data_IF_554357697228
#
_entry.id   IF_554357697228
#
_cell.length_a   1.000
_cell.length_b   1.000
_cell.length_c   1.000
_cell.angle_alpha   90.00
_cell.angle_beta   90.00
_cell.angle_gamma   90.00
#
_symmetry.space_group_name_H-M   'P 1'
#
loop_
_entity.id
_entity.type
_entity.pdbx_description
1 polymer ?
#
# COMPACT_ATOMS: atom_id res chain seq x y z
N UNK A 1 -6.99 17.83 3.67
CA UNK A 1 -6.98 16.75 4.62
C UNK A 1 -7.75 16.57 5.44
N UNK A 2 -8.01 17.68 6.52
CA UNK A 2 -8.97 16.88 7.64
C UNK A 2 -10.33 17.12 6.99
N UNK A 3 -11.20 18.25 6.36
CA UNK A 3 -12.19 17.84 6.05
C UNK A 3 -12.97 16.95 4.93
N UNK A 4 -12.05 16.23 4.08
CA UNK A 4 -12.33 14.64 3.92
C UNK A 4 -12.25 13.96 4.59
N UNK A 5 -11.48 13.77 5.96
CA UNK A 5 -11.92 12.70 6.89
C UNK A 5 -12.28 13.11 7.55
N UNK A 6 -13.27 13.89 8.22
CA UNK A 6 -14.37 14.39 8.77
C UNK A 6 -15.76 14.10 7.71
N UNK A 7 -16.11 14.28 6.31
CA UNK A 7 -16.37 13.35 5.82
C UNK A 7 -17.02 12.27 5.09
N UNK A 8 -15.43 11.22 5.71
CA UNK A 8 -15.41 9.60 5.82
C UNK A 8 -14.89 9.54 6.86
N UNK A 9 -15.99 9.59 8.28
CA UNK A 9 -15.67 8.90 9.55
C UNK A 9 -15.65 7.38 9.81
N UNK A 10 -15.79 6.48 8.47
CA UNK A 10 -16.05 4.58 8.59
C UNK A 10 -14.73 4.27 8.16
N UNK A 11 -13.75 5.73 7.74
CA UNK A 11 -12.84 4.93 6.50
C UNK A 11 -11.65 4.60 8.09
N UNK A 12 -11.01 3.51 7.30
CA UNK A 12 -10.24 2.06 8.35
C UNK A 12 -8.88 2.35 7.26
N UNK A 13 -8.86 2.14 6.56
CA UNK A 13 -7.64 1.91 5.36
C UNK A 13 -7.16 2.76 4.61
N UNK A 14 -6.14 3.73 5.02
CA UNK A 14 -5.38 4.76 4.44
C UNK A 14 -4.09 4.32 3.87
N UNK A 15 -3.91 4.66 2.00
CA UNK A 15 -2.63 4.63 1.68
C UNK A 15 -2.16 5.89 1.27
N UNK A 16 -0.38 5.76 1.04
CA UNK A 16 -0.39 6.67 0.52
C UNK A 16 0.88 6.42 -0.46
N UNK A 17 0.44 6.90 -1.92
CA UNK A 17 1.43 6.07 -3.44
C UNK A 17 2.14 7.16 -3.61
N UNK A 18 2.90 7.68 -4.72
CA UNK A 18 3.52 8.54 -5.40
C UNK A 18 5.13 7.88 -5.79
N UNK A 19 5.54 9.08 -6.31
CA UNK A 19 6.70 8.80 -6.99
C UNK A 19 8.01 8.26 -5.50
N UNK A 20 9.32 7.86 -5.98
CA UNK A 20 10.23 7.94 -4.80
C UNK A 20 10.92 8.93 -4.14
N UNK A 21 11.09 9.41 -3.26
CA UNK A 21 11.62 10.51 -2.82
C UNK A 21 10.10 11.76 -2.60
N UNK A 22 8.83 11.98 -2.80
CA UNK A 22 8.37 12.74 -2.23
C UNK A 22 8.20 12.57 -1.13
N UNK A 23 8.09 11.84 -0.24
CA UNK A 23 7.82 12.19 1.49
C UNK A 23 6.50 11.02 1.48
N UNK A 24 6.07 10.00 0.83
CA UNK A 24 4.99 9.06 1.49
C UNK A 24 5.43 8.90 2.86
N UNK A 25 6.18 8.49 3.32
CA UNK A 25 6.71 7.69 4.23
C UNK A 25 6.10 9.05 5.95
N UNK A 26 6.43 10.38 5.75
CA UNK A 26 6.58 11.01 6.51
C UNK A 26 5.30 11.77 6.80
N UNK A 27 3.91 11.62 5.48
CA UNK A 27 2.79 11.52 5.41
C UNK A 27 1.58 10.57 5.97
N UNK A 28 2.31 9.28 5.92
CA UNK A 28 1.53 8.17 6.25
C UNK A 28 1.69 8.56 8.01
N UNK A 29 3.09 9.02 8.53
CA UNK A 29 3.43 8.88 9.53
C UNK A 29 2.70 9.94 10.82
N UNK A 30 1.93 11.02 9.86
CA UNK A 30 1.58 12.34 10.54
C UNK A 30 0.41 12.38 10.18
N UNK A 31 -0.39 11.43 9.40
CA UNK A 31 -1.92 10.92 9.49
C UNK A 31 -1.99 10.10 10.63
N UNK A 32 -1.24 8.81 10.87
CA UNK A 32 -1.63 7.79 11.53
C UNK A 32 -1.43 8.76 13.22
N UNK A 33 -0.68 9.58 13.40
CA UNK A 33 -0.66 10.24 14.62
C UNK A 33 -1.53 10.99 14.49
N UNK A 34 -2.00 11.54 13.68
CA UNK A 34 -3.40 12.48 13.66
C UNK A 34 -4.56 11.65 14.55
N UNK A 35 -4.69 10.58 14.24
CA UNK A 35 -5.88 9.74 14.09
C UNK A 35 -5.77 9.14 15.33
N UNK A 36 -4.22 8.08 16.05
CA UNK A 36 -3.66 8.40 17.33
C UNK A 36 -3.88 9.38 18.50
N UNK A 37 -4.15 10.53 17.97
CA UNK A 37 -4.15 11.71 18.86
C UNK A 37 -5.90 12.14 19.16
N UNK A 38 -7.07 11.50 17.91
CA UNK A 38 -8.04 11.24 17.79
C UNK A 38 -8.43 10.44 18.89
N UNK A 39 -7.66 9.89 19.75
CA UNK A 39 -8.29 8.43 20.32
C UNK A 39 -8.26 6.99 19.59
N UNK A 40 -8.12 7.33 18.34
CA UNK A 40 -8.14 5.98 17.40
C UNK A 40 -7.10 5.34 17.19
N UNK A 41 -7.24 3.95 17.86
CA UNK A 41 -6.52 2.40 17.87
C UNK A 41 -5.88 2.86 16.38
N UNK A 42 -4.45 3.15 15.91
CA UNK A 42 -3.84 3.56 14.88
C UNK A 42 -2.66 2.17 14.11
N UNK A 43 -3.06 1.72 13.65
CA UNK A 43 -1.28 1.38 13.02
C UNK A 43 -0.97 1.75 11.62
N UNK A 44 0.13 2.55 11.94
CA UNK A 44 1.41 2.56 10.98
C UNK A 44 2.65 1.93 10.40
N UNK A 45 1.95 1.20 9.20
CA UNK A 45 2.35 -0.23 8.55
C UNK A 45 3.34 0.61 7.25
N UNK A 46 4.37 -0.50 7.27
CA UNK A 46 5.27 0.28 5.79
C UNK A 46 5.64 -1.07 4.90
N UNK A 47 5.06 -1.20 3.89
CA UNK A 47 5.60 -2.33 2.61
C UNK A 47 7.42 -1.64 1.74
N UNK A 48 7.82 -0.73 2.44
CA UNK A 48 8.70 -0.37 1.91
C UNK A 48 10.08 -1.32 2.28
N UNK A 49 10.72 -1.87 1.54
CA UNK A 49 11.74 -2.63 2.24
C UNK A 49 13.28 -1.81 2.50
N UNK A 50 13.03 -0.60 2.69
CA UNK A 50 14.26 0.12 2.79
C UNK A 50 13.63 0.65 4.57
N UNK A 51 14.16 0.16 5.43
CA UNK A 51 13.64 0.52 7.15
C UNK A 51 13.32 2.41 7.33
N UNK A 52 12.53 2.43 6.66
CA UNK A 52 12.11 4.04 6.56
C UNK A 52 11.58 4.46 7.81
N UNK A 53 10.15 3.63 8.62
CA UNK A 53 9.26 4.25 9.65
C UNK A 53 10.17 4.15 10.98
N UNK A 54 11.14 2.99 10.73
CA UNK A 54 12.26 2.85 12.14
C UNK A 54 13.30 4.23 11.94
N UNK A 55 13.83 4.55 11.30
CA UNK A 55 14.25 6.08 10.92
C UNK A 55 13.65 7.19 10.67
N UNK A 56 12.06 6.95 10.65
CA UNK A 56 11.46 7.77 10.88
C UNK A 56 11.05 8.59 12.68
N UNK A 57 10.76 7.43 13.05
CA UNK A 57 10.03 7.43 14.48
C UNK A 57 11.48 7.07 15.52
N UNK A 58 12.74 7.02 14.99
CA UNK A 58 13.95 7.06 15.51
C UNK A 58 13.85 5.55 16.84
N UNK A 59 12.97 4.87 16.45
CA UNK A 59 12.97 3.58 16.92
C UNK A 59 12.80 2.56 16.09
N UNK A 60 13.30 1.40 16.44
CA UNK A 60 13.31 0.18 15.96
C UNK A 60 11.62 -0.66 15.75
N UNK A 61 11.06 -0.50 14.77
CA UNK A 61 9.15 -1.26 14.32
C UNK A 61 9.58 -2.19 13.16
N UNK A 62 10.56 -2.92 13.20
CA UNK A 62 10.93 -3.81 12.54
C UNK A 62 10.40 -5.02 12.83
N UNK A 63 9.39 -6.42 11.90
CA UNK A 63 9.59 -7.45 12.14
C UNK A 63 8.15 -7.69 12.96
N UNK A 64 7.41 -6.84 13.90
CA UNK A 64 6.53 -6.55 14.91
C UNK A 64 5.67 -5.55 15.36
N UNK A 65 4.69 -5.25 15.12
CA UNK A 65 3.74 -3.98 15.73
C UNK A 65 4.56 -3.71 16.87
N UNK A 66 4.92 -2.50 16.99
CA UNK A 66 5.70 -1.97 18.15
C UNK A 66 5.07 -0.85 18.90
N UNK A 67 4.48 -0.79 19.98
CA UNK A 67 4.05 0.80 20.36
C UNK A 67 4.66 2.25 20.00
N UNK A 68 4.27 3.16 19.41
CA UNK A 68 5.29 4.01 19.41
C UNK A 68 5.36 4.75 20.54
N UNK A 69 7.05 5.37 20.76
CA UNK A 69 7.02 5.80 22.17
C UNK A 69 6.21 7.22 22.06
N UNK A 70 5.97 7.88 23.23
CA UNK A 70 5.19 9.27 23.92
C UNK A 70 3.81 9.43 22.97
N UNK A 71 3.33 8.44 21.96
CA UNK A 71 2.33 8.47 21.15
C UNK A 71 1.17 7.19 21.93
N UNK A 72 0.40 7.63 22.48
CA UNK A 72 -0.58 6.94 22.98
C UNK A 72 -1.34 5.71 21.77
N UNK A 73 -2.19 5.01 21.51
CA UNK A 73 -3.11 4.54 20.85
C UNK A 73 -2.42 4.23 19.08
N UNK A 74 -0.83 4.43 18.87
CA UNK A 74 -0.47 4.71 17.70
C UNK A 74 1.03 2.92 18.27
N UNK A 75 0.52 2.03 16.64
CA UNK A 75 1.30 1.57 16.60
C UNK A 75 2.24 1.45 15.06
N UNK A 76 3.50 1.22 15.19
CA UNK A 76 4.31 1.07 14.30
C UNK A 76 5.02 -0.39 13.99
N UNK A 77 4.84 -0.81 12.34
CA UNK A 77 5.07 -1.75 11.70
C UNK A 77 5.79 -1.94 10.20
N UNK A 78 7.32 -2.09 10.60
CA UNK A 78 7.65 -2.47 9.09
C UNK A 78 7.99 -3.60 9.09
N UNK A 79 7.03 -4.34 8.12
CA UNK A 79 6.52 -5.26 7.45
C UNK A 79 8.04 -6.31 7.05
N UNK A 80 8.22 -7.23 7.83
CA UNK A 80 9.37 -8.17 7.40
C UNK A 80 8.50 -9.86 6.38
N UNK A 81 9.26 -9.37 4.99
CA UNK A 81 8.48 -10.37 4.59
C UNK A 81 9.31 -11.95 4.44
N UNK A 82 10.56 -11.98 5.21
CA UNK A 82 11.25 -13.45 5.60
C UNK A 82 10.76 -14.50 5.95
N UNK A 83 9.70 -14.30 6.54
CA UNK A 83 8.70 -15.15 7.72
C UNK A 83 7.24 -15.85 6.46
N UNK A 84 7.10 -14.72 5.61
CA UNK A 84 6.10 -15.01 4.81
C UNK A 84 6.73 -15.23 3.69
N UNK A 85 8.12 -15.13 3.40
CA UNK A 85 8.55 -15.96 2.29
C UNK A 85 8.60 -17.48 2.56
N UNK A 86 9.62 -17.35 3.55
CA UNK A 86 9.28 -18.96 4.15
C UNK A 86 8.43 -20.06 4.03
N UNK A 87 7.21 -19.13 4.66
CA UNK A 87 6.45 -19.90 5.05
C UNK A 87 5.56 -20.60 3.47
N UNK A 88 5.55 -19.46 2.49
CA UNK A 88 4.70 -19.62 1.32
C UNK A 88 5.76 -20.59 0.45
N UNK A 89 7.20 -20.83 0.83
CA UNK A 89 7.98 -21.41 -0.04
C UNK A 89 7.30 -22.94 0.59
N UNK A 90 7.40 -22.92 1.89
CA UNK A 90 6.90 -24.46 2.43
C UNK A 90 5.08 -25.40 2.27
N UNK A 91 5.09 -24.05 1.77
CA UNK A 91 3.13 -24.68 1.42
C UNK A 91 3.52 -24.87 -0.04
N UNK A 92 4.21 -24.07 -0.79
CA UNK A 92 4.19 -23.98 -2.53
C UNK A 92 5.10 -25.56 -2.72
N UNK A 93 6.01 -26.15 -1.88
CA UNK A 93 6.75 -27.33 -2.22
C UNK A 93 5.58 -27.69 -1.74
N UNK A 94 5.01 -27.78 -0.43
CA UNK A 94 3.97 -29.55 -0.05
C UNK A 94 3.00 -29.72 -1.52
N UNK A 95 2.72 -28.45 -1.48
CA UNK A 95 1.67 -28.99 -2.72
C UNK A 95 1.75 -29.19 -4.47
N UNK A 96 3.01 -29.03 -4.25
CA UNK A 96 4.04 -29.23 -5.63
C UNK A 96 4.42 -30.24 -5.34
N UNK A 97 5.09 -30.84 -4.28
CA UNK A 97 5.50 -32.56 -3.88
C UNK A 97 3.94 -33.40 -4.31
N UNK A 98 2.97 -32.37 -3.64
CA UNK A 98 1.41 -33.70 -3.54
C UNK A 98 0.89 -33.82 -4.93
N UNK A 99 1.29 -33.05 -6.00
CA UNK A 99 0.71 -32.85 -7.31
C UNK A 99 1.42 -34.09 -8.10
N UNK A 100 3.26 -33.60 -7.40
CA UNK A 100 4.21 -34.84 -8.34
C UNK A 100 3.42 -35.84 -7.92
N UNK A 101 3.59 -36.49 -7.02
CA UNK A 101 3.47 -37.72 -6.25
C UNK A 101 2.05 -38.44 -7.19
N UNK A 102 1.11 -37.52 -6.99
CA UNK A 102 -0.55 -37.86 -7.90
C UNK A 102 -0.53 -37.75 -9.40
N UNK A 103 0.35 -36.79 -10.28
CA UNK A 103 0.38 -37.25 -11.46
C UNK A 103 1.95 -38.30 -11.92
N UNK A 104 2.81 -38.66 -10.76
CA UNK A 104 3.32 -39.87 -11.50
C UNK A 104 4.70 -39.19 -11.60
N UNK A 105 5.32 -38.16 -11.42
CA UNK A 105 6.27 -37.77 -12.02
C UNK A 105 7.67 -37.16 -11.08
N UNK A 106 8.89 -37.98 -11.64
CA UNK A 106 10.19 -37.72 -11.01
C UNK A 106 10.77 -36.34 -10.52
N UNK A 107 10.19 -35.09 -11.19
CA UNK A 107 10.61 -33.64 -11.13
C UNK A 107 10.97 -33.57 -9.16
N UNK A 108 12.36 -33.04 -9.53
CA UNK A 108 12.28 -32.00 -7.88
C UNK A 108 11.42 -31.05 -7.65
N UNK A 109 10.67 -30.79 -6.77
CA UNK A 109 9.68 -29.51 -6.71
C UNK A 109 11.16 -28.69 -5.73
N UNK A 110 11.82 -28.86 -5.68
CA UNK A 110 13.13 -27.67 -4.49
C UNK A 110 13.48 -26.94 -5.76
N UNK A 111 14.40 -27.36 -6.87
CA UNK A 111 14.66 -26.52 -8.15
C UNK A 111 13.35 -25.65 -8.11
N UNK A 112 12.64 -25.72 -8.64
CA UNK A 112 11.50 -24.97 -9.31
C UNK A 112 11.06 -24.06 -8.56
N UNK A 113 11.12 -24.12 -6.90
CA UNK A 113 10.76 -23.44 -5.74
C UNK A 113 11.34 -22.50 -5.74
N UNK A 114 12.80 -22.90 -5.54
CA UNK A 114 13.49 -21.77 -5.46
C UNK A 114 14.17 -20.88 -6.55
N UNK A 115 13.88 -21.63 -7.56
CA UNK A 115 13.96 -20.39 -8.98
C UNK A 115 13.00 -19.49 -9.16
N UNK A 116 11.73 -19.95 -8.34
CA UNK A 116 10.42 -18.86 -8.29
C UNK A 116 10.75 -18.49 -7.28
N UNK A 117 11.21 -18.33 -6.41
CA UNK A 117 11.52 -17.87 -4.99
C UNK A 117 12.69 -16.33 -4.92
N UNK A 118 13.84 -16.99 -5.71
CA UNK A 118 13.97 -15.90 -6.33
C UNK A 118 14.29 -14.75 -7.24
N UNK A 119 12.52 -14.70 -7.80
CA UNK A 119 12.17 -13.53 -8.27
C UNK A 119 11.76 -12.44 -7.22
N UNK A 120 11.88 -11.48 -7.80
CA UNK A 120 11.45 -10.05 -6.94
C UNK A 120 10.24 -9.52 -7.18
N UNK A 121 9.39 -10.22 -7.95
CA UNK A 121 8.03 -10.31 -7.98
C UNK A 121 7.37 -10.76 -6.64
N UNK A 122 8.20 -12.29 -6.14
CA UNK A 122 8.07 -12.88 -5.28
C UNK A 122 7.99 -12.08 -3.98
N UNK A 123 8.76 -11.87 -3.19
CA UNK A 123 8.86 -10.79 -2.72
C UNK A 123 7.57 -9.56 -2.45
N UNK A 124 7.51 -9.25 -3.40
CA UNK A 124 6.64 -8.05 -3.40
C UNK A 124 5.00 -8.77 -3.32
N UNK A 125 4.34 -10.15 -3.64
CA UNK A 125 3.23 -10.98 -3.75
C UNK A 125 3.40 -11.31 -2.25
N UNK A 126 4.63 -11.84 -1.30
CA UNK A 126 4.52 -11.82 0.32
C UNK A 126 4.44 -10.34 0.84
N UNK A 127 4.86 -9.24 0.25
CA UNK A 127 4.86 -7.70 0.91
C UNK A 127 3.05 -7.43 0.88
N UNK A 128 2.46 -7.89 -0.31
CA UNK A 128 1.17 -7.74 -0.59
C UNK A 128 0.36 -9.15 0.78
N UNK A 129 0.71 -10.17 0.81
CA UNK A 129 0.42 -10.99 1.63
C UNK A 129 -0.15 -10.73 2.96
N UNK A 130 1.40 -10.04 3.22
CA UNK A 130 1.52 -9.46 4.88
C UNK A 130 0.07 -8.05 4.93
N UNK A 131 -0.06 -7.84 4.28
CA UNK A 131 -0.35 -6.38 4.34
C UNK A 131 -2.11 -6.84 4.49
N UNK A 132 -2.89 -7.29 3.22
CA UNK A 132 -3.95 -8.34 3.64
C UNK A 132 -4.21 -8.93 4.61
N UNK A 133 -2.99 -9.91 5.21
CA UNK A 133 -3.20 -10.48 6.56
C UNK A 133 -3.33 -9.59 7.74
N UNK A 134 -2.69 -8.12 7.97
CA UNK A 134 -2.77 -7.06 8.62
C UNK A 134 -4.53 -6.85 8.41
N UNK A 135 -5.01 -6.23 7.30
CA UNK A 135 -6.03 -6.18 6.79
C UNK A 135 -7.35 -6.71 7.43
N UNK A 136 -7.16 -8.34 7.34
CA UNK A 136 -8.21 -8.88 7.40
C UNK A 136 -8.24 -9.51 9.16
N UNK A 137 -7.06 -8.94 9.68
CA UNK A 137 -6.90 -9.63 11.04
C UNK A 137 -8.27 -8.17 12.15
N UNK A 138 -8.01 -7.44 11.28
CA UNK A 138 -9.30 -6.35 11.91
C UNK A 138 -8.74 -5.97 13.36
N UNK A 139 -7.55 -5.95 13.64
CA UNK A 139 -6.72 -5.54 15.38
C UNK A 139 -7.41 -4.02 15.56
N UNK A 140 -6.78 -3.09 14.83
CA UNK A 140 -6.82 -1.84 14.56
C UNK A 140 -8.07 -1.06 13.94
N UNK A 141 -8.13 0.70 14.40
CA UNK A 141 -9.56 1.53 14.13
C UNK A 141 -9.38 1.93 12.63
N UNK A 142 -7.62 2.05 12.92
CA UNK A 142 -7.21 2.81 11.29
C UNK A 142 -6.01 2.25 11.13
N UNK A 143 -5.77 2.06 9.66
CA UNK A 143 -4.79 1.56 9.56
C UNK A 143 -3.84 2.39 8.55
N UNK A 144 -2.97 2.78 8.25
CA UNK A 144 -2.25 3.51 7.37
C UNK A 144 -1.05 2.89 6.71
N UNK A 145 -1.18 2.65 5.81
CA UNK A 145 0.05 2.50 5.05
C UNK A 145 1.00 3.43 4.15
N UNK A 146 2.19 3.32 4.16
CA UNK A 146 3.32 3.75 3.74
C UNK A 146 3.74 2.55 2.48
N UNK A 147 3.41 2.92 1.12
CA UNK A 147 3.61 2.47 0.33
C UNK A 147 4.47 2.05 -0.51
N UNK A 148 5.46 0.97 -1.11
CA UNK A 148 6.09 1.54 -2.01
C UNK A 148 6.26 2.40 -3.08
N UNK A 149 7.19 2.30 -3.59
CA UNK A 149 6.63 3.39 -5.64
C UNK A 149 6.02 2.67 -5.95
N UNK A 150 4.77 3.31 -6.14
CA UNK A 150 3.41 2.97 -7.04
C UNK A 150 3.77 1.78 -8.13
N UNK A 151 4.54 1.06 -8.54
CA UNK A 151 4.54 -0.19 -9.38
C UNK A 151 4.30 -1.14 -8.48
N UNK A 152 4.34 -1.08 -7.39
CA UNK A 152 3.73 -2.29 -6.23
C UNK A 152 2.10 -2.34 -6.13
N UNK A 153 1.17 -1.06 -6.01
CA UNK A 153 0.57 -1.32 -6.24
C UNK A 153 -0.62 -1.44 -7.26
N UNK A 154 -0.19 -1.31 -8.59
CA UNK A 154 -0.75 -1.54 -10.14
C UNK A 154 -0.63 -3.26 -10.27
N UNK A 155 0.90 -4.00 -9.58
CA UNK A 155 0.72 -5.32 -9.55
C UNK A 155 -0.21 -6.24 -8.88
N UNK A 156 -0.40 -5.54 -7.23
CA UNK A 156 -1.55 -5.57 -6.40
C UNK A 156 -2.53 -6.02 -6.80
N UNK A 157 -3.39 -5.34 -7.85
CA UNK A 157 -4.44 -5.23 -8.33
C UNK A 157 -4.21 -5.82 -9.49
N UNK A 158 -3.91 -5.90 -10.41
CA UNK A 158 -3.75 -6.59 -11.86
C UNK A 158 -2.99 -7.90 -11.46
N UNK A 159 -2.35 -7.95 -10.35
CA UNK A 159 -2.23 -9.73 -10.28
C UNK A 159 -3.71 -10.55 -9.74
N UNK A 160 -3.84 -9.72 -8.77
CA UNK A 160 -5.36 -9.99 -7.71
C UNK A 160 -6.70 -10.69 -9.48
N UNK A 161 -6.63 -9.98 -10.17
CA UNK A 161 -7.22 -10.36 -11.40
C UNK A 161 -6.57 -11.16 -12.44
N UNK A 162 -5.48 -11.39 -12.50
CA UNK A 162 -4.61 -12.73 -12.98
C UNK A 162 -4.77 -13.92 -12.18
N UNK A 163 -4.50 -13.50 -10.77
CA UNK A 163 -4.65 -14.81 -9.99
C UNK A 163 -5.78 -15.50 -9.96
N UNK A 164 -6.81 -14.84 -9.95
CA UNK A 164 -8.11 -15.06 -9.54
C UNK A 164 -8.70 -16.13 -10.78
N UNK A 165 -8.15 -15.66 -12.27
CA UNK A 165 -8.17 -16.38 -13.37
C UNK A 165 -7.74 -17.39 -13.39
N UNK A 166 -6.40 -17.01 -12.98
CA UNK A 166 -5.36 -18.48 -12.91
C UNK A 166 -5.93 -19.59 -12.24
N UNK A 167 -6.66 -19.16 -11.51
CA UNK A 167 -7.05 -20.26 -10.01
C UNK A 167 -8.42 -20.63 -10.61
N UNK A 168 -9.72 -19.88 -10.77
CA UNK A 168 -10.32 -20.13 -12.05
C UNK A 168 -10.68 -21.16 -13.13
N UNK A 169 -9.23 -21.04 -13.69
CA UNK A 169 -9.10 -21.94 -14.57
C UNK A 169 -8.29 -23.40 -14.38
N UNK A 170 -7.80 -23.07 -13.48
CA UNK A 170 -7.12 -24.73 -12.24
C UNK A 170 -8.64 -25.44 -11.92
N UNK A 171 -9.51 -24.51 -11.14
CA UNK A 171 -10.72 -25.24 -10.47
C UNK A 171 -11.46 -25.66 -11.55
N UNK A 172 -11.65 -25.36 -12.87
CA UNK A 172 -12.58 -25.62 -14.07
C UNK A 172 -11.82 -27.11 -14.39
N UNK A 173 -10.28 -27.12 -14.65
CA UNK A 173 -9.71 -28.34 -15.15
C UNK A 173 -9.63 -29.28 -13.98
N UNK A 174 -9.81 -29.18 -12.52
CA UNK A 174 -9.98 -30.14 -11.51
C UNK A 174 -11.36 -30.44 -11.66
N UNK A 175 -12.71 -29.76 -11.57
CA UNK A 175 -13.86 -29.74 -11.66
C UNK A 175 -14.06 -31.20 -13.08
N UNK A 176 -13.39 -30.52 -13.96
CA UNK A 176 -13.60 -31.83 -15.34
C UNK A 176 -12.84 -33.08 -14.93
N UNK A 177 -11.12 -32.61 -14.66
CA UNK A 177 -10.70 -34.17 -14.32
C UNK A 177 -11.41 -34.85 -13.11
N UNK A 178 -11.87 -34.63 -12.16
CA UNK A 178 -12.79 -35.13 -10.82
C UNK A 178 -14.37 -35.69 -12.02
N UNK A 179 -14.87 -34.95 -12.62
CA UNK A 179 -16.23 -35.94 -13.22
C UNK A 179 -15.70 -37.01 -14.56
N UNK A 180 -14.60 -37.09 -14.91
CA UNK A 180 -14.22 -37.91 -16.01
C UNK A 180 -13.61 -38.89 -14.74
N UNK A 181 -13.18 -38.93 -13.89
CA UNK A 181 -12.71 -39.84 -12.76
C UNK A 181 -14.12 -40.74 -12.19
N UNK A 182 -14.81 -39.59 -11.79
CA UNK A 182 -16.06 -40.53 -10.59
C UNK A 182 -17.29 -41.36 -12.53
N UNK A 183 -16.57 -40.91 -13.57
CA UNK A 183 -17.24 -41.66 -14.53
C UNK A 183 -16.80 -43.26 -14.82
N UNK A 184 -15.29 -43.13 -14.58
CA UNK A 184 -14.75 -44.21 -14.62
C UNK A 184 -14.46 -44.74 -13.35
N UNK A 185 -14.36 -43.92 -12.46
CA UNK A 185 -14.10 -45.22 -10.96
C UNK A 185 -15.53 -45.69 -10.53
N UNK A 186 -16.12 -46.92 -10.10
CA UNK A 186 -17.05 -47.46 -9.22
C UNK A 186 -17.39 -47.26 -7.90
N UNK A 187 -15.97 -46.58 -7.10
CA UNK A 187 -16.20 -46.73 -6.00
C UNK A 187 -16.18 -44.88 -5.33
N UNK A 188 -16.98 -44.54 -4.67
CA UNK A 188 -17.55 -43.38 -4.09
C UNK A 188 -16.73 -43.06 -2.90
N UNK A 189 -15.35 -43.01 -3.19
CA UNK A 189 -14.45 -42.15 -1.41
C UNK A 189 -14.78 -40.98 -2.39
N UNK A 190 -14.95 -39.84 -1.12
CA UNK A 190 -14.64 -38.61 -1.58
C UNK A 190 -13.11 -38.34 -0.94
N UNK A 191 -12.67 -38.10 -1.81
CA UNK A 191 -10.87 -37.83 -1.42
C UNK A 191 -11.03 -36.46 -1.41
N UNK A 192 -10.05 -36.19 -0.09
CA UNK A 192 -9.74 -34.60 -0.08
C UNK A 192 -9.19 -34.22 -0.59
N UNK A 193 -9.10 -33.39 -1.39
CA UNK A 193 -8.12 -32.86 -2.85
C UNK A 193 -7.63 -31.12 -1.66
N UNK A 194 -6.27 -31.32 -1.28
CA UNK A 194 -5.98 -30.10 -0.43
C UNK A 194 -5.64 -28.81 -1.12
N UNK A 195 -4.94 -29.65 -2.58
CA UNK A 195 -5.04 -28.30 -3.38
C UNK A 195 -6.03 -27.37 -3.65
N UNK A 196 -7.21 -28.49 -3.95
CA UNK A 196 -8.32 -27.49 -4.24
C UNK A 196 -8.88 -26.61 -3.08
N UNK A 197 -8.80 -26.99 -2.11
CA UNK A 197 -9.28 -26.34 -0.39
C UNK A 197 -8.39 -25.08 -0.36
N UNK A 198 -7.13 -25.76 -0.87
CA UNK A 198 -6.02 -24.12 -0.93
C UNK A 198 -6.15 -23.32 -1.78
N UNK A 199 -6.94 -23.22 -3.00
CA UNK A 199 -7.21 -22.54 -4.37
C UNK A 199 -8.74 -21.90 -3.82
N UNK A 200 -9.12 -22.36 -3.08
CA UNK A 200 -10.92 -21.83 -2.54
C UNK A 200 -10.33 -21.30 -1.72
N UNK A 201 -9.81 -21.32 -0.59
CA UNK A 201 -9.47 -20.38 0.71
C UNK A 201 -8.71 -19.09 0.18
N UNK A 202 -7.68 -19.50 -0.59
CA UNK A 202 -6.70 -18.22 -1.62
C UNK A 202 -7.61 -17.53 -2.44
N UNK A 203 -8.92 -17.88 -3.14
CA UNK A 203 -9.75 -17.16 -3.82
C UNK A 203 -10.50 -16.50 -3.04
N UNK A 204 -11.15 -16.82 -2.42
CA UNK A 204 -12.11 -15.87 -0.94
C UNK A 204 -11.19 -14.99 -0.54
N UNK A 205 -10.00 -15.41 0.21
CA UNK A 205 -8.67 -14.44 0.82
C UNK A 205 -8.57 -13.09 -0.20
N UNK A 206 -7.96 -13.28 -1.67
CA UNK A 206 -8.18 -12.58 -2.78
C UNK A 206 -9.62 -11.41 -2.54
N UNK A 207 -10.72 -12.06 -3.00
CA UNK A 207 -12.17 -11.50 -3.34
C UNK A 207 -12.60 -10.54 -1.93
N UNK A 208 -12.13 -11.03 -0.60
CA UNK A 208 -12.42 -10.15 0.37
C UNK A 208 -11.56 -9.05 0.63
N UNK A 209 -9.97 -9.04 0.17
CA UNK A 209 -9.12 -7.99 -0.20
C UNK A 209 -9.61 -6.92 -1.09
N UNK A 210 -9.79 -7.08 -2.10
CA UNK A 210 -10.48 -6.51 -3.13
C UNK A 210 -11.74 -5.92 -2.89
N UNK A 211 -12.79 -6.32 -2.07
CA UNK A 211 -13.69 -5.80 -1.89
C UNK A 211 -13.43 -4.88 -0.33
N UNK A 212 -12.33 -4.95 0.39
CA UNK A 212 -11.85 -3.58 1.14
C UNK A 212 -11.21 -2.52 0.13
N UNK A 213 -10.29 -2.85 -0.23
CA UNK A 213 -9.01 -2.25 -1.40
C UNK A 213 -10.23 -0.93 -2.18
N UNK A 214 -11.45 -1.78 -2.92
CA UNK A 214 -12.55 -0.67 -3.74
C UNK A 214 -14.07 -0.18 -2.44
N UNK A 215 -13.45 -0.44 -1.82
CA UNK A 215 -14.73 0.13 -0.71
C UNK A 215 -14.12 1.83 -0.35
N UNK A 216 -14.75 2.60 -1.04
CA UNK A 216 -14.79 4.19 -0.70
C UNK A 216 -15.34 4.52 0.14
N UNK A 217 -16.33 3.95 1.31
CA UNK A 217 -16.35 4.12 2.50
C UNK A 217 -15.02 3.76 3.82
N UNK A 218 -14.32 2.73 3.21
CA UNK A 218 -13.74 2.56 4.18
C UNK A 218 -11.71 2.22 3.87
N UNK A 219 -11.78 2.66 2.41
CA UNK A 219 -10.57 2.57 1.97
C UNK A 219 -10.12 4.62 1.05
N UNK A 220 -8.94 4.56 1.17
CA UNK A 220 -9.02 5.90 0.16
C UNK A 220 -7.20 6.13 0.15
N UNK A 221 -6.84 6.55 -1.12
CA UNK A 221 -5.54 5.79 -1.77
C UNK A 221 -5.21 7.43 -2.35
N UNK A 222 -4.19 8.49 -1.04
CA UNK A 222 -3.84 9.97 -1.31
C UNK A 222 -2.19 9.75 -1.89
N UNK A 223 -2.54 10.66 -3.12
CA UNK A 223 -1.02 10.65 -3.61
C UNK A 223 -0.16 11.63 -3.15
N UNK A 224 0.91 11.65 -2.71
CA UNK A 224 1.91 12.66 -2.85
C UNK A 224 2.82 12.75 -3.79
N UNK A 225 3.26 14.06 -3.96
CA UNK A 225 3.93 14.80 -5.16
C UNK A 225 4.71 15.86 -4.92
N UNK A 226 5.19 16.29 -5.61
CA UNK A 226 6.10 17.70 -5.71
C UNK A 226 5.69 18.83 -7.21
N UNK A 227 5.46 19.93 -6.71
CA UNK A 227 5.43 21.01 -7.83
C UNK A 227 6.85 20.71 -8.61
N UNK A 228 7.15 19.39 -9.53
CA UNK A 228 7.65 19.07 -10.58
C UNK A 228 7.08 18.32 -11.51
N UNK A 229 7.68 18.24 -12.99
CA UNK A 229 6.88 17.83 -13.72
C UNK A 229 7.01 16.64 -14.11
N UNK A 230 7.64 15.55 -13.66
CA UNK A 230 7.98 13.88 -12.95
C UNK A 230 6.97 13.57 -12.27
N UNK A 231 7.12 13.92 -10.99
CA UNK A 231 6.02 13.56 -9.84
C UNK A 231 4.65 13.62 -10.18
N UNK A 232 4.44 14.53 -11.07
CA UNK A 232 2.87 14.89 -11.17
C UNK A 232 2.21 14.50 -12.59
N UNK A 233 3.19 14.02 -13.29
CA UNK A 233 3.22 12.94 -14.52
C UNK A 233 3.15 11.36 -13.85
N UNK A 234 3.53 11.06 -12.77
CA UNK A 234 3.30 9.77 -12.18
C UNK A 234 2.18 9.75 -11.57
N UNK A 235 1.36 10.59 -11.06
CA UNK A 235 0.70 10.77 -10.17
C UNK A 235 -0.58 10.50 -11.00
N UNK A 236 -0.62 11.29 -12.17
CA UNK A 236 -1.80 11.18 -13.54
C UNK A 236 -2.13 10.07 -13.98
N UNK A 237 -0.79 9.38 -14.35
CA UNK A 237 -1.04 7.89 -14.79
C UNK A 237 -1.79 6.60 -13.44
N UNK A 238 -1.30 7.34 -12.45
CA UNK A 238 -1.83 6.40 -11.45
C UNK A 238 -3.78 6.47 -11.25
N UNK A 239 -3.57 7.77 -10.80
CA UNK A 239 -5.25 8.02 -10.78
C UNK A 239 -6.10 7.80 -11.38
N UNK A 240 -5.28 8.08 -12.93
CA UNK A 240 -6.53 7.27 -13.54
C UNK A 240 -6.81 5.30 -13.78
N UNK A 241 -5.49 5.09 -13.72
CA UNK A 241 -5.37 3.53 -13.38
C UNK A 241 -6.40 3.16 -12.05
N UNK A 242 -6.13 3.68 -10.94
CA UNK A 242 -7.14 3.77 -10.13
C UNK A 242 -8.46 3.28 -10.30
N UNK A 243 -8.66 4.43 -11.01
CA UNK A 243 -10.14 5.05 -11.56
C UNK A 243 -10.82 3.38 -12.08
N UNK A 244 -9.57 2.88 -13.41
CA UNK A 244 -9.81 1.82 -14.65
C UNK A 244 -10.43 0.71 -13.06
N UNK A 245 -9.32 0.63 -11.90
CA UNK A 245 -9.65 -0.80 -10.97
C UNK A 245 -10.58 0.05 -10.12
N UNK A 246 -11.19 0.39 -9.91
CA UNK A 246 -12.57 1.14 -9.06
C UNK A 246 -11.89 1.53 -7.45
N UNK A 247 -10.90 2.03 -7.38
CA UNK A 247 -9.90 1.90 -6.46
C UNK A 247 -10.03 3.49 -5.68
N UNK A 248 -10.78 3.51 -4.84
CA UNK A 248 -11.18 4.73 -4.17
C UNK A 248 -9.85 5.94 -4.27
N UNK A 249 -9.83 7.29 -4.75
CA UNK A 249 -8.66 8.15 -4.29
C UNK A 249 -9.35 9.28 -3.48
N UNK A 250 -8.55 8.95 -2.52
CA UNK A 250 -8.84 10.35 -1.63
C UNK A 250 -8.35 11.59 -1.93
N UNK A 251 -7.55 11.87 -2.48
CA UNK A 251 -6.43 13.33 -3.37
C UNK A 251 -5.38 13.66 -3.05
N UNK A 252 -5.23 14.38 -3.10
CA UNK A 252 -3.67 14.76 -3.66
C UNK A 252 -2.71 15.73 -2.53
N UNK A 253 -1.89 15.28 -2.20
CA UNK A 253 -0.67 16.39 -1.49
C UNK A 253 0.67 16.95 -1.84
N UNK A 254 0.78 18.11 -2.26
CA UNK A 254 1.78 18.35 -2.30
C UNK A 254 2.58 18.99 -1.70
N UNK A 255 4.06 18.33 -1.85
CA UNK A 255 4.63 18.48 -0.46
C UNK A 255 5.88 19.53 -0.90
N UNK A 256 7.01 19.54 -0.16
CA UNK A 256 8.15 20.50 -0.34
C UNK A 256 8.13 22.09 -1.08
N UNK A 257 6.91 22.45 -0.35
CA UNK A 257 6.63 23.83 -1.01
C UNK A 257 7.32 24.83 -0.42
N UNK A 258 8.36 25.36 -0.92
CA UNK A 258 9.13 26.91 -0.95
C UNK A 258 7.77 27.80 -0.42
N UNK A 259 8.04 28.39 0.96
CA UNK A 259 7.12 29.24 1.41
C UNK A 259 7.48 30.60 0.68
N UNK A 260 7.05 31.48 0.35
CA UNK A 260 7.50 32.87 -0.46
C UNK A 260 7.68 33.89 0.63
N UNK A 261 6.56 33.64 1.34
CA UNK A 261 6.64 34.88 2.55
C UNK A 261 7.80 34.34 3.63
N UNK A 262 8.55 33.41 3.39
CA UNK A 262 10.29 33.37 4.19
C UNK A 262 11.43 34.19 3.06
N UNK A 263 11.25 34.45 2.23
CA UNK A 263 11.57 34.90 1.34
C UNK A 263 12.11 36.58 1.61
N UNK A 264 13.06 37.52 1.72
CA UNK A 264 13.48 38.57 1.71
C UNK A 264 13.95 39.09 0.61
N UNK A 265 14.38 40.18 0.30
CA UNK A 265 15.06 41.11 -1.38
C UNK A 265 16.25 40.75 -1.55
N UNK A 266 17.09 40.11 -0.62
CA UNK A 266 18.29 38.97 -0.48
C UNK A 266 18.72 37.46 -1.11
N UNK A 267 16.77 36.75 -1.39
CA UNK A 267 16.99 35.98 -1.74
C UNK A 267 17.52 35.56 -2.93
N UNK A 268 18.53 34.63 -2.86
CA UNK A 268 19.32 34.20 -4.17
C UNK A 268 18.52 33.75 -4.65
N UNK A 269 19.09 33.64 -6.23
CA UNK A 269 18.83 33.73 -7.70
C UNK A 269 18.20 32.27 -8.05
N UNK A 270 18.79 30.77 -7.67
CA UNK A 270 18.52 29.89 -7.24
C UNK A 270 17.23 29.32 -6.84
N UNK A 271 17.02 30.16 -5.55
CA UNK A 271 15.35 29.88 -4.97
C UNK A 271 14.56 31.01 -5.44
N UNK A 272 14.91 32.18 -6.36
CA UNK A 272 13.50 32.80 -7.10
C UNK A 272 13.34 32.05 -8.18
N UNK A 273 14.55 31.10 -9.10
CA UNK A 273 13.98 30.08 -10.34
C UNK A 273 13.25 29.22 -9.47
N UNK A 274 13.65 28.59 -8.53
CA UNK A 274 12.73 27.22 -8.14
C UNK A 274 11.40 27.55 -7.77
N UNK A 275 11.40 29.16 -7.04
CA UNK A 275 9.95 29.61 -7.17
C UNK A 275 8.68 29.98 -8.28
N UNK A 276 9.29 30.47 -9.07
CA UNK A 276 8.86 30.49 -10.32
C UNK A 276 8.42 29.27 -11.22
N UNK A 277 9.59 28.03 -11.21
CA UNK A 277 8.98 26.95 -11.56
C UNK A 277 7.81 26.02 -10.55
N UNK A 278 8.48 26.23 -9.50
CA UNK A 278 7.20 26.03 -8.56
C UNK A 278 6.07 26.42 -8.54
N UNK A 279 5.49 27.28 -8.94
CA UNK A 279 4.05 28.43 -9.63
C UNK A 279 3.65 28.10 -10.70
N UNK A 280 4.81 27.70 -11.75
CA UNK A 280 3.94 27.34 -13.09
C UNK A 280 3.33 25.47 -12.68
N UNK A 281 4.24 24.68 -11.85
CA UNK A 281 3.64 23.68 -11.39
C UNK A 281 2.56 23.41 -10.79
N UNK A 282 2.32 24.50 -9.93
CA UNK A 282 1.39 24.32 -9.31
C UNK A 282 -0.20 24.67 -9.92
N UNK A 283 -0.09 25.95 -11.00
CA UNK A 283 -1.24 25.89 -11.70
C UNK A 283 -1.35 24.68 -12.62
N UNK A 284 -0.66 23.78 -12.99
CA UNK A 284 -0.77 23.06 -13.84
C UNK A 284 -1.37 21.39 -12.40
N UNK A 285 -0.83 21.67 -11.50
CA UNK A 285 -1.79 20.67 -10.25
C UNK A 285 -2.82 21.33 -10.30
N UNK A 286 -3.63 22.44 -10.15
CA UNK A 286 -4.88 22.95 -9.89
C UNK A 286 -5.69 22.61 -11.07
N UNK A 287 -5.04 22.65 -12.82
CA UNK A 287 -6.02 22.25 -13.39
C UNK A 287 -6.38 21.23 -13.55
N UNK A 288 -5.19 20.45 -12.84
CA UNK A 288 -5.47 18.22 -13.17
C UNK A 288 -5.93 18.40 -12.47
N UNK A 289 -6.21 18.20 -11.16
CA UNK A 289 -6.35 18.06 -9.57
C UNK A 289 -7.55 19.16 -9.03
N UNK A 290 -7.68 20.03 -9.13
CA UNK A 290 -8.71 20.96 -8.26
C UNK A 290 -8.99 20.37 -7.53
N UNK A 291 -10.32 19.82 -7.09
CA UNK A 291 -11.10 19.33 -5.79
C UNK A 291 -10.54 18.26 -5.25
N UNK A 292 -9.31 17.86 -6.12
CA UNK A 292 -8.39 16.40 -4.93
C UNK A 292 -7.40 17.21 -4.49
N UNK A 293 -7.32 18.22 -4.44
CA UNK A 293 -5.52 18.77 -3.81
C UNK A 293 -6.03 19.29 -2.32
N UNK A 294 -5.88 18.08 -0.98
CA UNK A 294 -6.14 17.78 0.23
C UNK A 294 -5.22 18.60 1.23
N UNK A 295 -3.94 19.06 0.80
CA UNK A 295 -3.08 19.51 1.36
C UNK A 295 -1.77 20.61 0.73
N UNK A 296 -1.11 21.60 0.96
CA UNK A 296 -0.02 21.96 0.12
C UNK A 296 0.93 21.97 1.43
N UNK A 297 2.15 21.43 1.58
CA UNK A 297 3.16 21.40 2.80
C UNK A 297 4.30 22.09 2.80
N UNK A 298 4.60 22.58 3.11
CA UNK A 298 6.09 23.81 2.89
C UNK A 298 7.53 22.66 3.03
N UNK A 299 8.35 23.08 2.63
CA UNK A 299 9.58 22.52 2.62
C UNK A 299 10.07 22.87 4.39
N UNK A 300 10.02 21.83 5.24
CA UNK A 300 10.60 22.31 6.55
C UNK A 300 11.98 22.45 6.29
N UNK A 301 12.60 23.34 7.50
CA UNK A 301 13.77 23.72 7.94
C UNK A 301 14.93 22.92 8.15
N UNK A 302 14.19 21.72 8.57
CA UNK A 302 14.87 20.05 9.25
C UNK A 302 14.06 18.84 8.40
N UNK A 303 14.86 17.97 8.37
CA UNK A 303 14.41 16.99 8.08
C UNK A 303 13.19 16.19 9.26
N UNK A 304 11.98 15.95 8.80
CA UNK A 304 10.81 15.66 9.37
C UNK A 304 10.93 14.01 9.88
N UNK A 305 11.63 14.19 11.45
CA UNK A 305 12.03 13.07 12.15
C UNK A 305 11.72 12.96 13.05
N UNK A 306 11.54 11.74 14.12
CA UNK A 306 10.72 11.75 15.50
C UNK A 306 9.28 12.22 14.90
N UNK A 307 9.04 12.36 16.87
CA UNK A 307 7.11 12.43 17.39
C UNK A 307 6.49 13.96 16.68
N UNK A 308 7.76 14.82 17.44
CA UNK A 308 7.82 16.12 18.12
C UNK A 308 7.31 16.54 16.04
N UNK A 309 8.93 16.03 15.13
CA UNK A 309 8.26 16.88 13.81
C UNK A 309 6.94 16.24 12.99
N UNK A 310 6.55 14.70 13.17
CA UNK A 310 5.23 14.65 12.70
C UNK A 310 4.42 15.49 13.53
N UNK A 311 4.34 15.44 14.38
CA UNK A 311 3.48 16.83 15.31
C UNK A 311 2.82 17.88 14.50
N UNK A 312 4.32 18.49 14.51
CA UNK A 312 4.24 20.19 13.31
C UNK A 312 3.75 19.64 11.95
N UNK A 313 4.38 18.85 11.16
CA UNK A 313 3.77 17.84 10.00
C UNK A 313 2.38 18.04 10.18
N UNK A 314 2.04 17.21 11.16
CA UNK A 314 0.36 17.00 11.07
C UNK A 314 -0.68 18.23 11.47
N UNK A 315 0.07 19.31 12.10
CA UNK A 315 -0.64 20.31 12.45
C UNK A 315 -0.86 21.02 10.87
N UNK A 316 0.55 20.93 9.95
CA UNK A 316 0.04 21.61 9.00
C UNK A 316 -0.73 20.71 7.74
N UNK A 317 -0.31 19.44 7.53
CA UNK A 317 -1.40 18.70 6.88
C UNK A 317 -3.27 18.41 7.18
N UNK A 318 -3.07 18.68 8.43
CA UNK A 318 -4.56 18.81 8.91
C UNK A 318 -5.19 20.14 9.05
N UNK A 319 -4.50 21.23 8.97
CA UNK A 319 -4.97 22.73 8.64
C UNK A 319 -6.01 22.87 7.72
N UNK A 320 -7.00 23.77 7.80
CA UNK A 320 -7.37 24.28 6.44
C UNK A 320 -6.94 24.49 5.67
N UNK A 321 -7.26 23.89 4.31
CA UNK A 321 -6.26 24.63 3.23
C UNK A 321 -6.82 25.80 2.71
N UNK A 322 -6.08 26.78 2.51
CA UNK A 322 -6.49 28.10 2.08
C UNK A 322 -6.97 27.66 0.73
N UNK A 323 -7.76 28.83 1.11
CA UNK A 323 -8.29 29.34 -0.20
C UNK A 323 -7.65 29.92 -1.28
N UNK A 324 -5.88 28.80 -1.74
CA UNK A 324 -5.77 29.43 -2.88
C UNK A 324 -6.40 29.80 -4.08
N UNK A 325 -7.18 31.09 -4.35
CA UNK A 325 -7.23 31.53 -5.61
C UNK A 325 -6.43 32.01 -6.87
N UNK A 326 -6.51 31.22 -7.75
CA UNK A 326 -5.57 31.32 -8.91
C UNK A 326 -4.64 32.65 -9.48
#
# INVERSE_FOLDING_TARGET
MADYLRQHPALQYIFFGGKGGVGKTVMAGATALWHARQGRRTILASTNPVHSLSSLLDQDVFGRHTPVQGVPNLWAYEIDTRETIERSKNEIKEKINWFLRFADITTKADEFVESATMNPAFEESAMFENMVDLMLKNEYEVYVFDTAPTANARRLLGMSKIYALWVEKMLRSREEARSLRQILSFTKKKEDDPLLDYLLRFRERLDRARRLLTDPDRTAFFFVTLAEALPIAVIVRFINWFHDFGIPVGGVIVNMLIDERALGPETPEFVRNRLQMQRTYLASIWEKFDDMVRALVPLFEREVRGVAMLERLAETLFAPTPAVSP
#
